data_IF_672442654792
#
_entry.id   IF_672442654792
#
_cell.length_a   1.000
_cell.length_b   1.000
_cell.length_c   1.000
_cell.angle_alpha   90.00
_cell.angle_beta   90.00
_cell.angle_gamma   90.00
#
_symmetry.space_group_name_H-M   'P 1'
#
loop_
_entity.id
_entity.type
_entity.pdbx_description
1 polymer ?
#
# COMPACT_ATOMS: atom_id res chain seq x y z
N UNK A 1 -22.67 -20.30 12.26
CA UNK A 1 -23.98 -19.76 12.56
C UNK A 1 -24.65 -18.72 11.77
N UNK A 2 -23.80 -17.32 11.17
CA UNK A 2 -24.91 -16.50 10.60
C UNK A 2 -25.20 -17.09 9.13
N UNK A 3 -24.28 -18.10 8.69
CA UNK A 3 -24.95 -18.99 7.30
C UNK A 3 -26.37 -19.58 7.79
N UNK A 4 -26.34 -20.19 9.25
CA UNK A 4 -27.61 -20.79 9.21
C UNK A 4 -28.89 -20.26 9.23
N UNK A 5 -28.76 -18.91 9.85
CA UNK A 5 -29.53 -17.78 10.22
C UNK A 5 -30.33 -17.24 8.33
N UNK A 6 -29.27 -17.29 8.15
CA UNK A 6 -29.70 -16.84 6.41
C UNK A 6 -30.45 -17.86 5.85
N UNK A 7 -29.88 -19.22 5.33
CA UNK A 7 -30.61 -20.58 5.07
C UNK A 7 -31.96 -20.59 5.93
N UNK A 8 -32.12 -20.41 7.05
CA UNK A 8 -33.24 -20.36 7.47
C UNK A 8 -34.07 -19.82 7.71
N UNK A 9 -33.79 -18.08 7.23
CA UNK A 9 -34.81 -17.14 6.71
C UNK A 9 -35.08 -17.47 5.39
N UNK A 10 -34.35 -18.09 4.56
CA UNK A 10 -34.90 -18.25 3.13
C UNK A 10 -36.22 -19.29 3.10
N UNK A 11 -35.80 -20.59 3.68
CA UNK A 11 -36.47 -22.03 3.65
C UNK A 11 -37.84 -21.16 4.49
N UNK A 12 -37.90 -20.97 5.89
CA UNK A 12 -39.17 -20.83 6.79
C UNK A 12 -40.17 -20.17 5.89
N UNK A 13 -39.53 -18.49 5.59
CA UNK A 13 -40.36 -17.60 4.95
C UNK A 13 -41.26 -16.99 6.64
N UNK A 14 -40.70 -17.44 7.46
CA UNK A 14 -41.45 -16.76 8.55
C UNK A 14 -40.02 -16.25 9.79
N UNK A 15 -40.06 -15.29 10.30
CA UNK A 15 -39.15 -15.14 11.18
C UNK A 15 -39.12 -15.47 12.54
N UNK A 16 -40.60 -15.96 12.60
CA UNK A 16 -40.73 -16.99 14.33
C UNK A 16 -40.16 -18.27 14.55
N UNK A 17 -39.93 -18.91 13.05
CA UNK A 17 -39.59 -20.30 13.34
C UNK A 17 -38.34 -20.51 13.40
N UNK A 18 -38.19 -20.59 14.87
CA UNK A 18 -36.97 -21.51 15.85
C UNK A 18 -36.52 -22.69 15.01
N UNK A 19 -35.34 -23.02 14.67
CA UNK A 19 -34.86 -24.90 14.38
C UNK A 19 -33.63 -24.77 14.83
N UNK A 20 -33.23 -25.82 16.11
CA UNK A 20 -32.06 -26.10 16.19
C UNK A 20 -31.61 -24.79 17.40
N UNK A 21 -32.76 -24.35 18.33
CA UNK A 21 -32.09 -23.00 18.63
C UNK A 21 -31.44 -21.83 17.60
N UNK A 22 -31.75 -21.97 16.50
CA UNK A 22 -31.14 -20.90 15.17
C UNK A 22 -32.02 -19.81 15.24
N UNK A 23 -32.44 -18.62 15.18
CA UNK A 23 -33.42 -17.71 14.73
C UNK A 23 -33.49 -17.31 13.60
N UNK A 24 -34.27 -17.70 12.65
CA UNK A 24 -33.93 -17.01 11.03
C UNK A 24 -33.86 -15.75 10.78
N UNK A 25 -33.18 -15.47 10.18
CA UNK A 25 -32.94 -13.60 9.83
C UNK A 25 -34.27 -13.34 8.31
N UNK A 26 -35.07 -12.59 8.31
CA UNK A 26 -36.09 -12.60 7.84
C UNK A 26 -35.86 -11.45 6.77
N UNK A 27 -34.43 -11.33 6.09
CA UNK A 27 -34.41 -9.56 5.62
C UNK A 27 -34.11 -10.22 3.76
N UNK A 28 -34.41 -11.38 3.50
CA UNK A 28 -33.96 -11.84 2.24
C UNK A 28 -34.93 -12.00 1.17
N UNK A 29 -35.19 -11.31 0.26
CA UNK A 29 -36.23 -11.26 -1.27
C UNK A 29 -35.54 -12.52 -1.98
N UNK A 30 -36.34 -13.41 -2.19
CA UNK A 30 -35.69 -14.31 -3.39
C UNK A 30 -35.07 -13.92 -4.49
N UNK A 31 -34.94 -13.07 -5.02
CA UNK A 31 -33.81 -12.17 -5.93
C UNK A 31 -32.34 -12.85 -5.11
N UNK A 32 -31.94 -12.82 -3.95
CA UNK A 32 -30.86 -12.29 -2.86
C UNK A 32 -30.32 -14.25 -2.92
N UNK A 33 -30.99 -14.98 -2.84
CA UNK A 33 -30.72 -16.75 -2.40
C UNK A 33 -30.10 -17.21 -3.36
N UNK A 34 -29.55 -16.87 -4.15
CA UNK A 34 -28.49 -17.18 -5.24
C UNK A 34 -27.38 -16.70 -4.56
N UNK A 35 -27.08 -15.45 -3.89
CA UNK A 35 -25.98 -15.04 -3.30
C UNK A 35 -25.60 -15.41 -1.94
N UNK A 36 -26.80 -16.27 -1.31
CA UNK A 36 -26.28 -17.21 -0.11
C UNK A 36 -25.91 -18.52 -0.38
N UNK A 37 -26.57 -19.08 -1.43
CA UNK A 37 -25.69 -20.29 -1.88
C UNK A 37 -24.37 -20.69 -2.28
N UNK A 38 -23.72 -18.96 -3.17
CA UNK A 38 -22.48 -19.37 -3.05
C UNK A 38 -21.48 -18.71 -2.37
N UNK A 39 -22.07 -18.10 -1.28
CA UNK A 39 -21.46 -17.75 0.09
C UNK A 39 -21.31 -18.80 0.82
N UNK A 40 -22.43 -19.65 0.56
CA UNK A 40 -22.21 -21.14 1.61
C UNK A 40 -21.43 -21.74 0.87
N UNK A 41 -21.14 -22.09 -0.27
CA UNK A 41 -20.60 -22.73 -0.89
C UNK A 41 -18.90 -22.47 -0.62
N UNK A 42 -18.61 -21.34 -0.89
CA UNK A 42 -17.51 -20.73 -0.54
C UNK A 42 -16.82 -20.91 0.78
N UNK A 43 -18.09 -20.84 1.92
CA UNK A 43 -17.45 -21.06 3.26
C UNK A 43 -17.20 -22.28 3.56
N UNK A 44 -18.10 -23.27 2.66
CA UNK A 44 -17.57 -25.04 2.54
C UNK A 44 -16.18 -24.71 2.33
N UNK A 45 -15.81 -24.45 1.18
CA UNK A 45 -14.54 -24.82 0.75
C UNK A 45 -13.43 -24.40 1.32
N UNK A 46 -13.60 -23.07 1.87
CA UNK A 46 -12.87 -22.24 3.39
C UNK A 46 -12.53 -24.35 4.44
N UNK A 47 -13.93 -24.06 4.81
CA UNK A 47 -13.25 -25.37 5.97
C UNK A 47 -12.98 -26.81 5.20
N UNK A 48 -13.56 -26.85 4.04
CA UNK A 48 -12.33 -28.62 3.76
C UNK A 48 -11.05 -28.05 3.51
N UNK A 49 -10.42 -26.87 2.91
CA UNK A 49 -9.10 -27.10 3.04
C UNK A 49 -8.17 -26.38 4.28
N UNK A 50 -9.09 -26.14 5.51
CA UNK A 50 -8.83 -25.65 6.58
C UNK A 50 -8.30 -26.89 7.07
N UNK A 51 -9.01 -28.15 7.64
CA UNK A 51 -8.92 -29.31 7.25
C UNK A 51 -8.21 -29.98 6.90
N UNK A 52 -7.45 -30.24 5.81
CA UNK A 52 -5.96 -30.59 5.41
C UNK A 52 -5.62 -29.70 4.95
N UNK A 53 -5.46 -28.54 5.36
CA UNK A 53 -4.09 -27.56 5.96
C UNK A 53 -3.70 -27.79 6.95
N UNK A 54 -4.48 -28.21 7.79
CA UNK A 54 -4.12 -28.58 9.47
C UNK A 54 -3.25 -29.63 9.47
N UNK A 55 -3.08 -30.77 8.43
CA UNK A 55 -2.25 -32.39 8.34
C UNK A 55 -0.87 -31.86 8.05
N UNK A 56 -0.43 -33.23 8.57
CA UNK A 56 1.09 -32.83 8.13
C UNK A 56 1.39 -33.58 6.56
N UNK A 57 1.73 -33.10 5.41
CA UNK A 57 2.09 -33.48 4.14
C UNK A 57 3.34 -33.90 3.61
N UNK A 58 3.87 -34.74 2.96
CA UNK A 58 5.01 -34.69 2.18
C UNK A 58 5.17 -33.35 1.04
N UNK A 59 5.81 -33.16 0.71
CA UNK A 59 6.29 -31.94 0.00
C UNK A 59 5.13 -31.93 -1.85
N UNK A 60 5.32 -33.63 -2.15
CA UNK A 60 4.40 -33.39 -3.20
C UNK A 60 3.17 -33.42 -2.91
N UNK A 61 2.34 -34.07 -1.71
CA UNK A 61 1.13 -34.04 -1.28
C UNK A 61 0.99 -32.22 -1.26
N UNK A 62 1.66 -31.52 -0.42
CA UNK A 62 1.55 -30.03 -0.64
C UNK A 62 1.78 -29.29 -1.76
N UNK A 63 2.86 -29.38 -2.76
CA UNK A 63 2.51 -29.15 -3.96
C UNK A 63 1.13 -29.53 -4.71
N UNK A 64 0.53 -30.31 -4.95
CA UNK A 64 -0.65 -30.47 -5.36
C UNK A 64 -1.43 -30.16 -4.47
N UNK A 65 -2.13 -30.36 -2.86
CA UNK A 65 -2.47 -29.12 -2.49
C UNK A 65 -2.90 -28.09 -2.57
N UNK A 66 -1.95 -27.03 -2.89
CA UNK A 66 -1.31 -26.09 -3.09
C UNK A 66 -2.24 -25.59 -4.40
N UNK A 67 -1.58 -26.59 -5.10
CA UNK A 67 -1.96 -25.98 -6.93
C UNK A 67 -3.14 -26.09 -6.99
N UNK A 68 -4.30 -27.11 -6.16
CA UNK A 68 -5.91 -27.27 -6.42
C UNK A 68 -6.61 -26.40 -5.62
N UNK A 69 -5.79 -25.39 -4.13
CA UNK A 69 -6.36 -24.42 -3.58
C UNK A 69 -6.03 -22.80 -4.68
N UNK A 70 -4.47 -23.22 -5.25
CA UNK A 70 -4.97 -22.08 -5.98
C UNK A 70 -6.18 -21.78 -7.69
N UNK A 71 -6.32 -23.08 -7.59
CA UNK A 71 -7.35 -23.27 -8.52
C UNK A 71 -9.23 -23.23 -8.31
N UNK A 72 -8.90 -23.59 -7.32
CA UNK A 72 -10.56 -23.38 -6.35
C UNK A 72 -10.95 -22.48 -6.03
N UNK A 73 -9.99 -21.03 -5.73
CA UNK A 73 -10.10 -19.74 -5.07
C UNK A 73 -10.18 -18.81 -6.00
N UNK A 74 -8.91 -18.83 -7.38
CA UNK A 74 -8.57 -17.83 -8.08
C UNK A 74 -8.66 -18.33 -9.53
N UNK A 75 -9.78 -17.57 -10.23
CA UNK A 75 -10.12 -17.88 -11.84
C UNK A 75 -9.26 -17.16 -13.03
N UNK A 76 -8.78 -18.45 -13.36
CA UNK A 76 -8.24 -17.75 -14.60
C UNK A 76 -8.72 -16.28 -15.53
N UNK A 77 -7.71 -14.86 -15.24
CA UNK A 77 -8.43 -14.17 -15.67
C UNK A 77 -9.22 -13.86 -17.06
N UNK A 78 -8.76 -15.00 -17.89
CA UNK A 78 -9.75 -15.23 -19.40
C UNK A 78 -11.28 -14.54 -19.40
N UNK A 79 -11.59 -14.49 -18.01
CA UNK A 79 -12.71 -14.59 -17.72
C UNK A 79 -13.40 -13.32 -16.87
N UNK A 80 -12.40 -12.10 -17.12
CA UNK A 80 -12.68 -10.70 -16.46
C UNK A 80 -12.78 -10.08 -17.37
N UNK A 81 -13.55 -9.19 -17.17
CA UNK A 81 -14.63 -8.29 -18.69
C UNK A 81 -13.45 -7.39 -19.18
N UNK A 82 -13.17 -6.90 -20.36
CA UNK A 82 -12.21 -5.89 -20.97
C UNK A 82 -11.84 -4.85 -20.16
N UNK A 83 -12.93 -4.33 -18.72
CA UNK A 83 -12.58 -3.13 -18.63
C UNK A 83 -11.52 -2.44 -17.49
N UNK A 84 -10.91 -3.68 -16.51
CA UNK A 84 -10.07 -3.82 -15.98
C UNK A 84 -8.33 -3.76 -16.21
N UNK A 85 -7.82 -3.34 -17.53
CA UNK A 85 -7.00 -4.11 -18.41
C UNK A 85 -5.23 -4.05 -17.69
N UNK A 86 -5.47 -3.02 -17.06
CA UNK A 86 -4.47 -2.43 -16.14
C UNK A 86 -3.81 -3.29 -14.76
N UNK A 87 -5.10 -3.83 -14.16
CA UNK A 87 -5.07 -4.57 -12.80
C UNK A 87 -4.92 -5.89 -13.43
N UNK A 88 -5.45 -6.38 -14.24
CA UNK A 88 -5.71 -7.56 -14.41
C UNK A 88 -4.04 -7.93 -14.70
N UNK A 89 -3.57 -7.48 -15.41
CA UNK A 89 -1.43 -7.75 -15.87
C UNK A 89 -1.13 -8.17 -14.42
N UNK A 90 -1.14 -7.37 -13.43
CA UNK A 90 -0.37 -7.65 -12.01
C UNK A 90 -1.28 -8.90 -11.51
N UNK A 91 -2.24 -8.94 -11.56
CA UNK A 91 -2.65 -10.14 -10.77
C UNK A 91 -2.45 -11.71 -11.42
N UNK A 92 -2.45 -11.27 -12.62
CA UNK A 92 -2.06 -12.64 -13.68
C UNK A 92 -0.52 -12.91 -13.36
N UNK A 93 0.31 -12.04 -13.27
CA UNK A 93 1.97 -12.23 -13.27
C UNK A 93 2.34 -13.04 -11.83
N UNK A 94 1.07 -12.31 -10.26
CA UNK A 94 1.55 -12.55 -9.24
C UNK A 94 0.85 -14.17 -9.19
N UNK A 95 -0.20 -14.44 -9.78
CA UNK A 95 -0.55 -15.83 -9.80
C UNK A 95 0.23 -16.80 -10.42
N UNK A 96 1.06 -16.59 -11.95
CA UNK A 96 1.72 -17.17 -12.57
C UNK A 96 3.20 -17.46 -11.47
N UNK A 97 3.52 -16.14 -10.89
CA UNK A 97 4.55 -16.09 -9.75
C UNK A 97 4.77 -17.45 -8.77
N UNK A 98 3.43 -17.00 -8.21
CA UNK A 98 3.09 -18.36 -7.05
C UNK A 98 3.27 -19.41 -7.67
N UNK A 99 2.45 -20.03 -8.47
CA UNK A 99 2.83 -21.38 -9.10
C UNK A 99 4.03 -21.33 -9.61
N UNK A 100 5.04 -20.66 -10.40
CA UNK A 100 6.51 -20.82 -10.55
C UNK A 100 7.11 -21.13 -9.07
N UNK A 101 6.77 -20.18 -8.01
CA UNK A 101 7.00 -20.58 -6.94
C UNK A 101 7.44 -21.45 -5.83
N UNK A 102 6.02 -22.59 -6.10
CA UNK A 102 5.40 -23.76 -5.87
C UNK A 102 6.39 -24.87 -6.28
N UNK A 103 6.49 -25.01 -8.13
CA UNK A 103 6.98 -25.49 -8.69
C UNK A 103 8.48 -25.76 -8.33
N UNK A 104 8.87 -24.79 -8.17
CA UNK A 104 10.64 -24.44 -8.00
C UNK A 104 10.68 -25.20 -6.22
N UNK A 105 9.92 -24.82 -5.32
CA UNK A 105 10.07 -25.72 -4.11
C UNK A 105 9.88 -27.11 -4.05
N UNK A 106 8.93 -27.58 -4.83
CA UNK A 106 8.99 -29.13 -4.98
C UNK A 106 10.20 -29.32 -5.47
N UNK A 107 10.87 -28.77 -6.92
CA UNK A 107 12.03 -29.55 -7.92
C UNK A 107 13.49 -29.26 -6.45
N UNK A 108 13.55 -28.36 -5.56
CA UNK A 108 14.76 -28.30 -4.94
C UNK A 108 14.35 -29.60 -3.59
N UNK A 109 12.91 -29.95 -3.21
CA UNK A 109 13.02 -30.88 -2.26
C UNK A 109 13.27 -32.52 -3.45
N UNK A 110 12.55 -32.90 -4.56
CA UNK A 110 13.07 -33.84 -5.04
C UNK A 110 14.29 -34.02 -5.25
N UNK A 111 15.34 -33.14 -5.59
CA UNK A 111 16.73 -33.17 -6.23
C UNK A 111 17.54 -33.34 -4.35
N UNK A 112 16.99 -32.78 -3.23
CA UNK A 112 17.46 -33.38 -2.00
C UNK A 112 16.46 -34.72 -1.78
N UNK A 113 16.09 -35.48 -2.29
CA UNK A 113 15.68 -36.27 -2.11
C UNK A 113 14.53 -36.20 -1.00
N UNK A 114 13.97 -35.14 -0.15
CA UNK A 114 13.28 -34.59 0.39
C UNK A 114 11.89 -35.42 0.53
N UNK A 115 11.79 -36.93 1.16
CA UNK A 115 10.14 -37.05 1.20
C UNK A 115 9.71 -36.85 2.47
N UNK A 116 9.65 -36.42 4.04
CA UNK A 116 9.65 -36.62 4.85
C UNK A 116 8.28 -35.46 5.37
N UNK A 117 7.04 -35.77 5.89
CA UNK A 117 6.43 -35.09 6.30
C UNK A 117 6.56 -33.46 6.58
N UNK A 118 5.78 -32.41 6.70
CA UNK A 118 6.20 -31.39 7.43
C UNK A 118 4.59 -30.82 7.45
N UNK A 119 4.72 -29.78 7.96
CA UNK A 119 3.93 -28.51 8.72
C UNK A 119 3.31 -27.90 7.70
N UNK A 120 2.17 -27.05 7.42
CA UNK A 120 1.86 -26.24 6.87
C UNK A 120 2.48 -25.01 6.95
N UNK A 121 3.12 -24.52 8.59
CA UNK A 121 3.70 -23.27 8.46
C UNK A 121 5.38 -23.95 7.69
N UNK A 122 6.00 -24.65 7.97
CA UNK A 122 7.46 -24.80 6.91
C UNK A 122 7.34 -24.86 5.65
N UNK A 123 5.77 -25.46 5.38
CA UNK A 123 5.82 -25.42 3.70
C UNK A 123 5.49 -24.00 3.15
N UNK A 124 4.45 -23.47 3.63
CA UNK A 124 4.60 -21.87 3.75
C UNK A 124 5.36 -21.33 3.62
N UNK A 125 6.62 -21.15 5.12
CA UNK A 125 7.65 -20.14 4.79
C UNK A 125 8.66 -20.69 3.60
N UNK A 126 8.92 -21.75 2.92
CA UNK A 126 9.63 -22.00 1.94
C UNK A 126 9.48 -22.16 1.31
N UNK A 127 8.10 -21.88 0.74
CA UNK A 127 7.22 -21.46 -0.64
C UNK A 127 7.79 -19.93 -0.97
N UNK A 128 6.58 -18.88 0.35
CA UNK A 128 6.56 -17.86 0.39
C UNK A 128 7.51 -17.39 0.22
N UNK A 129 8.33 -16.82 0.84
CA UNK A 129 9.65 -16.40 1.68
C UNK A 129 10.54 -16.55 -0.12
N UNK A 130 10.08 -17.33 -1.36
CA UNK A 130 11.31 -17.32 -2.08
C UNK A 130 10.52 -16.28 -3.64
N UNK A 131 9.12 -15.79 -2.61
CA UNK A 131 8.35 -14.68 -3.88
C UNK A 131 8.47 -13.53 -3.37
N UNK A 132 9.51 -13.35 -2.48
CA UNK A 132 10.30 -12.03 -1.92
C UNK A 132 10.77 -11.51 -2.43
N UNK A 133 10.23 -10.09 -3.03
CA UNK A 133 11.27 -9.11 -3.92
C UNK A 133 12.20 -8.83 -4.44
N UNK A 134 12.87 -9.91 -4.71
CA UNK A 134 14.66 -9.87 -4.78
C UNK A 134 14.94 -9.43 -6.25
N UNK A 135 13.87 -8.94 -7.33
CA UNK A 135 13.91 -8.89 -8.37
C UNK A 135 13.29 -7.90 -8.83
N UNK A 136 13.05 -6.54 -8.65
CA UNK A 136 12.22 -5.70 -9.94
C UNK A 136 12.61 -5.80 -10.71
N UNK A 137 13.01 -6.87 -11.63
CA UNK A 137 13.36 -6.79 -13.10
C UNK A 137 12.25 -6.28 -14.14
N UNK A 138 12.24 -5.07 -13.75
CA UNK A 138 11.44 -4.57 -14.63
C UNK A 138 12.51 -3.87 -15.49
N UNK A 139 12.12 -3.59 -16.82
CA UNK A 139 12.90 -3.70 -18.18
C UNK A 139 13.67 -2.56 -18.17
N UNK A 140 15.03 -3.35 -17.65
CA UNK A 140 16.35 -2.23 -17.94
C UNK A 140 16.87 -1.40 -18.85
N UNK A 141 16.44 -0.27 -19.04
CA UNK A 141 16.82 -0.06 -20.21
C UNK A 141 16.17 0.12 -21.46
N UNK A 142 14.54 0.29 -21.10
CA UNK A 142 13.26 0.60 -21.64
C UNK A 142 12.89 2.01 -20.82
N UNK A 143 12.79 3.24 -22.07
CA UNK A 143 12.25 4.43 -21.61
C UNK A 143 13.59 5.13 -21.66
N UNK A 144 13.06 6.56 -21.44
CA UNK A 144 14.42 7.25 -21.32
C UNK A 144 14.99 7.80 -20.26
N UNK A 145 14.12 7.14 -18.53
CA UNK A 145 14.78 7.37 -16.72
C UNK A 145 14.36 5.98 -16.81
N UNK A 146 15.24 5.42 -16.03
CA UNK A 146 15.84 4.26 -15.13
C UNK A 146 15.72 4.26 -13.71
N UNK A 147 14.58 4.19 -12.84
CA UNK A 147 14.64 3.46 -11.58
C UNK A 147 14.97 2.26 -11.32
N UNK A 148 16.18 2.00 -10.78
CA UNK A 148 16.77 0.75 -10.11
C UNK A 148 17.22 1.44 -8.42
N UNK A 149 17.39 0.00 -8.16
CA UNK A 149 18.46 -0.19 -6.39
C UNK A 149 19.89 0.17 -7.20
N UNK A 150 20.92 0.46 -6.22
CA UNK A 150 22.71 0.44 -6.46
C UNK A 150 22.59 -1.18 -6.03
N UNK A 151 22.73 -1.74 -7.46
CA UNK A 151 22.99 -3.21 -7.54
C UNK A 151 24.80 -3.25 -8.41
N UNK A 152 25.46 -4.01 -6.93
CA UNK A 152 26.99 -4.58 -7.38
C UNK A 152 27.81 -4.84 -8.74
N UNK A 153 28.55 -4.79 -8.90
CA UNK A 153 29.14 -4.62 -10.36
C UNK A 153 28.30 -3.98 -11.66
N UNK A 154 27.64 -3.25 -11.65
CA UNK A 154 26.82 -2.75 -12.37
C UNK A 154 27.09 -1.15 -12.80
N UNK A 155 28.21 -0.68 -13.06
CA UNK A 155 28.77 0.14 -13.07
C UNK A 155 28.65 1.32 -14.65
N UNK A 156 27.64 1.34 -15.03
CA UNK A 156 27.32 1.70 -16.50
C UNK A 156 27.20 3.26 -16.53
N UNK A 157 27.79 4.02 -16.96
CA UNK A 157 27.86 5.15 -16.98
C UNK A 157 26.77 5.88 -18.10
N UNK A 158 26.23 6.72 -17.72
CA UNK A 158 25.07 7.73 -17.33
C UNK A 158 25.44 9.04 -17.55
N UNK A 159 24.87 9.73 -18.30
CA UNK A 159 24.94 11.28 -18.73
C UNK A 159 24.54 12.08 -16.88
N UNK A 160 23.09 11.48 -16.51
CA UNK A 160 22.43 12.28 -15.01
C UNK A 160 22.64 10.76 -14.59
N UNK A 161 23.04 10.84 -13.10
CA UNK A 161 22.83 10.12 -12.18
C UNK A 161 21.69 10.47 -10.88
N UNK A 162 21.35 10.36 -10.60
CA UNK A 162 20.56 10.61 -9.23
C UNK A 162 19.95 9.24 -7.96
N UNK A 163 20.57 9.83 -7.01
CA UNK A 163 20.94 8.78 -5.68
C UNK A 163 19.60 9.64 -5.05
N UNK A 164 18.77 8.57 -4.78
CA UNK A 164 17.69 9.18 -3.71
C UNK A 164 17.33 8.57 -2.19
N UNK A 165 17.17 9.28 -1.56
CA UNK A 165 17.44 8.50 -0.01
C UNK A 165 18.34 8.16 0.78
N UNK A 166 19.13 9.14 0.50
CA UNK A 166 20.76 8.72 1.03
C UNK A 166 20.98 9.51 2.25
N UNK A 167 20.14 8.69 3.14
CA UNK A 167 19.63 9.09 4.88
C UNK A 167 20.97 8.09 5.93
N UNK A 168 21.38 8.74 6.84
CA UNK A 168 21.88 7.89 7.68
C UNK A 168 21.86 6.16 7.90
N UNK A 169 20.04 6.37 8.33
CA UNK A 169 19.58 4.90 8.62
C UNK A 169 19.32 3.85 7.76
N UNK A 170 19.35 4.53 6.01
CA UNK A 170 19.33 3.92 4.65
C UNK A 170 20.08 3.47 4.22
N UNK A 171 21.75 4.30 4.48
CA UNK A 171 22.66 3.70 3.73
C UNK A 171 24.18 3.80 4.23
N UNK A 172 25.52 3.37 4.53
CA UNK A 172 25.15 2.30 3.53
C UNK A 172 24.08 0.52 4.26
N UNK A 173 23.37 -0.13 3.91
CA UNK A 173 22.45 -0.88 4.14
C UNK A 173 23.34 -1.64 4.92
N UNK A 174 22.31 -2.12 6.10
CA UNK A 174 23.21 -2.60 7.62
C UNK A 174 22.13 -4.38 7.30
N UNK A 175 22.87 -5.21 7.15
CA UNK A 175 23.25 -6.71 7.40
C UNK A 175 24.14 -7.07 8.72
N UNK A 176 23.52 -7.35 10.11
CA UNK A 176 24.01 -7.76 10.82
C UNK A 176 24.81 -9.04 10.28
N UNK A 177 26.07 -9.62 10.28
CA UNK A 177 26.08 -10.90 10.16
C UNK A 177 25.75 -11.92 11.05
N UNK A 178 25.25 -12.93 10.24
CA UNK A 178 25.29 -14.19 11.44
C UNK A 178 26.24 -14.41 12.60
N UNK A 179 25.43 -14.30 13.91
CA UNK A 179 26.41 -14.96 15.06
C UNK A 179 27.81 -16.18 14.92
N UNK A 180 26.97 -17.29 14.07
CA UNK A 180 27.73 -18.62 14.18
C UNK A 180 28.57 -18.38 12.76
N UNK A 181 28.46 -17.58 11.97
CA UNK A 181 29.47 -16.93 11.17
C UNK A 181 30.67 -16.53 11.07
N UNK A 182 31.47 -17.53 11.10
CA UNK A 182 33.00 -17.71 11.65
C UNK A 182 34.02 -16.25 10.80
N UNK A 183 33.58 -16.61 9.34
CA UNK A 183 34.17 -15.46 8.66
C UNK A 183 34.40 -14.30 9.10
N UNK A 184 33.35 -13.43 9.61
CA UNK A 184 32.73 -12.51 10.26
C UNK A 184 34.02 -12.38 11.38
N UNK A 185 34.11 -13.04 12.24
CA UNK A 185 35.03 -12.97 12.77
C UNK A 185 36.98 -13.17 12.53
N UNK A 186 36.96 -13.50 11.32
CA UNK A 186 38.10 -13.71 10.66
C UNK A 186 38.44 -13.26 9.24
N UNK A 187 38.53 -11.85 9.09
CA UNK A 187 38.13 -10.99 7.93
C UNK A 187 39.89 -12.07 6.98
N UNK A 188 39.89 -11.92 6.03
CA UNK A 188 40.57 -12.23 4.94
C UNK A 188 40.66 -11.42 3.79
N UNK A 189 41.77 -10.76 2.98
CA UNK A 189 41.41 -10.11 2.21
C UNK A 189 40.60 -11.21 0.83
N UNK A 190 39.74 -10.41 0.44
CA UNK A 190 38.43 -11.26 -0.61
C UNK A 190 37.36 -11.41 -0.14
N UNK A 191 36.79 -11.86 1.27
CA UNK A 191 35.96 -11.40 2.09
C UNK A 191 34.95 -10.84 1.80
N UNK A 192 33.42 -11.10 1.53
CA UNK A 192 32.83 -10.05 0.85
C UNK A 192 31.99 -9.37 2.42
N UNK A 193 32.37 -8.21 2.41
CA UNK A 193 31.42 -7.36 3.36
C UNK A 193 30.75 -6.33 2.64
N UNK A 194 29.15 -6.69 2.93
CA UNK A 194 28.15 -5.58 2.47
C UNK A 194 28.00 -4.33 2.52
N UNK A 195 28.92 -4.23 3.90
CA UNK A 195 28.68 -2.46 4.35
C UNK A 195 30.01 -1.83 3.16
N UNK A 196 31.17 -2.57 2.88
CA UNK A 196 31.96 -2.11 1.91
C UNK A 196 31.46 -1.99 0.41
N UNK A 197 30.81 -3.40 -0.43
CA UNK A 197 30.14 -3.10 -1.30
C UNK A 197 29.23 -1.75 -1.19
N UNK A 198 28.42 -1.85 -0.47
CA UNK A 198 28.00 -0.54 -0.46
C UNK A 198 28.89 0.73 -0.68
N UNK A 199 29.43 1.13 0.39
CA UNK A 199 30.76 1.70 0.07
C UNK A 199 31.01 2.57 -1.50
N UNK A 200 31.80 0.62 -1.95
CA UNK A 200 31.89 0.70 -3.41
C UNK A 200 30.86 0.89 -4.53
N UNK A 201 29.86 0.94 -4.09
CA UNK A 201 28.83 1.06 -5.01
C UNK A 201 28.43 2.54 -5.10
N UNK A 202 28.88 3.33 -4.10
CA UNK A 202 28.82 4.86 -3.79
C UNK A 202 29.71 5.34 -4.57
N UNK A 203 30.89 5.04 -4.75
CA UNK A 203 32.21 5.30 -5.69
C UNK A 203 31.75 5.43 -6.84
N UNK A 204 31.47 3.64 -7.37
CA UNK A 204 30.80 3.25 -8.80
C UNK A 204 30.14 4.37 -9.42
N UNK A 205 29.43 4.75 -8.78
CA UNK A 205 28.14 5.71 -8.83
C UNK A 205 28.29 6.90 -9.21
N UNK A 206 29.52 7.67 -8.59
CA UNK A 206 30.32 8.57 -8.20
C UNK A 206 30.68 9.03 -9.85
N UNK A 207 31.88 7.91 -10.00
CA UNK A 207 32.60 7.41 -11.39
C UNK A 207 31.91 7.21 -12.74
N UNK A 208 30.16 6.66 -12.79
CA UNK A 208 30.03 6.45 -13.66
C UNK A 208 29.14 7.82 -14.46
N UNK A 209 28.68 8.60 -13.26
CA UNK A 209 27.89 10.15 -13.94
C UNK A 209 28.93 11.07 -14.45
N UNK A 210 28.92 10.97 -16.20
CA UNK A 210 29.36 11.96 -16.73
C UNK A 210 29.28 13.12 -16.98
N UNK A 211 27.95 13.75 -16.51
CA UNK A 211 27.48 15.11 -16.38
C UNK A 211 26.94 15.54 -15.48
N UNK A 212 26.27 14.69 -14.78
CA UNK A 212 25.50 15.91 -13.80
C UNK A 212 25.10 14.16 -12.69
N UNK A 213 26.16 14.66 -11.26
CA UNK A 213 25.17 13.76 -10.11
C UNK A 213 24.74 14.36 -9.00
N UNK A 214 23.51 13.73 -8.65
CA UNK A 214 22.40 14.60 -7.71
C UNK A 214 22.18 13.81 -6.10
N UNK A 215 22.40 14.15 -5.36
CA UNK A 215 22.12 13.46 -4.14
C UNK A 215 21.00 14.12 -3.37
N UNK A 216 19.99 13.33 -2.75
CA UNK A 216 18.86 13.51 -2.29
C UNK A 216 18.89 12.78 -0.87
N UNK A 217 18.72 12.92 0.00
CA UNK A 217 18.13 13.03 1.56
C UNK A 217 16.90 13.41 2.10
N UNK A 218 16.66 12.79 3.45
CA UNK A 218 15.68 13.53 4.48
C UNK A 218 16.03 14.17 5.32
N UNK A 219 16.51 15.31 5.14
CA UNK A 219 17.21 16.10 6.25
C UNK A 219 16.33 16.61 7.63
N UNK A 220 15.17 16.48 7.83
CA UNK A 220 14.08 16.73 8.59
C UNK A 220 13.15 15.26 8.76
N UNK A 221 12.71 15.10 10.11
CA UNK A 221 11.79 14.11 10.70
C UNK A 221 10.29 15.55 10.26
N UNK A 222 9.49 14.61 9.52
CA UNK A 222 7.96 15.08 9.33
C UNK A 222 7.37 15.64 10.98
N UNK A 223 7.35 14.79 11.61
CA UNK A 223 6.70 15.35 13.06
C UNK A 223 7.26 16.21 14.05
N UNK A 224 8.36 16.36 14.20
CA UNK A 224 9.04 17.10 14.89
C UNK A 224 9.74 17.77 14.71
N UNK A 225 10.45 17.81 13.32
CA UNK A 225 10.88 18.69 12.49
C UNK A 225 12.88 18.68 13.04
N UNK A 226 13.17 17.61 13.91
CA UNK A 226 14.30 17.50 14.16
C UNK A 226 15.68 17.07 12.84
N UNK A 227 16.37 18.00 13.01
CA UNK A 227 17.45 17.46 11.95
C UNK A 227 17.81 16.21 11.36
N UNK A 228 18.05 15.72 10.84
CA UNK A 228 18.38 14.43 10.18
C UNK A 228 19.77 14.54 9.79
N UNK A 229 20.86 13.81 9.59
CA UNK A 229 22.42 14.03 8.78
C UNK A 229 21.77 12.77 7.60
N UNK A 230 22.57 13.73 6.25
CA UNK A 230 22.72 12.60 5.14
C UNK A 230 23.71 11.33 5.93
N UNK A 231 23.52 10.16 4.72
CA UNK A 231 24.60 9.34 5.27
C UNK A 231 26.39 9.62 5.48
N UNK A 232 26.65 8.31 5.52
CA UNK A 232 28.32 9.13 6.09
C UNK A 232 29.02 9.09 4.74
N UNK A 233 28.63 8.55 3.91
CA UNK A 233 29.43 8.56 2.31
C UNK A 233 29.25 10.47 1.47
N UNK A 234 28.14 11.02 1.96
CA UNK A 234 27.54 11.92 1.66
C UNK A 234 28.30 13.08 2.47
N UNK A 235 28.54 13.02 3.48
CA UNK A 235 29.44 13.91 4.69
C UNK A 235 30.58 13.82 4.63
N UNK A 236 31.26 12.90 4.26
CA UNK A 236 32.49 12.41 3.41
C UNK A 236 32.81 13.17 2.17
N UNK A 237 32.02 12.92 0.57
CA UNK A 237 32.16 13.49 -0.02
C UNK A 237 31.99 15.22 0.43
N UNK A 238 31.09 15.77 1.54
CA UNK A 238 31.10 17.63 1.65
C UNK A 238 32.33 17.41 1.98
N UNK A 239 32.52 16.55 2.81
CA UNK A 239 33.94 17.46 3.64
C UNK A 239 35.31 17.51 2.89
N UNK A 240 35.29 16.45 1.85
CA UNK A 240 36.20 16.62 0.51
C UNK A 240 36.11 17.51 -0.43
N UNK A 241 34.66 18.42 -0.62
CA UNK A 241 34.62 19.23 -1.53
C UNK A 241 34.69 20.78 -0.22
N UNK A 242 34.92 20.43 0.55
CA UNK A 242 34.97 21.72 1.47
C UNK A 242 36.49 21.43 1.68
N UNK A 243 37.29 20.80 1.32
CA UNK A 243 38.73 20.52 1.87
C UNK A 243 39.60 21.69 0.51
N UNK A 244 39.00 21.27 -1.21
CA UNK A 244 39.62 21.59 -1.88
C UNK A 244 38.75 23.03 -2.66
N UNK A 245 37.79 23.04 -2.42
CA UNK A 245 36.72 24.27 -3.22
C UNK A 245 36.34 25.15 -1.88
N UNK A 246 36.26 26.71 -2.63
CA UNK A 246 35.29 27.50 -1.61
C UNK A 246 34.37 28.34 -2.50
N UNK A 247 33.79 28.76 -2.05
CA UNK A 247 32.97 29.45 -2.36
C UNK A 247 33.02 31.03 -2.53
N UNK A 248 32.54 31.64 -3.34
CA UNK A 248 32.49 33.56 -2.98
C UNK A 248 31.99 33.90 -1.78
N UNK A 249 30.98 33.38 -1.36
CA UNK A 249 29.71 33.52 -0.81
C UNK A 249 29.87 33.10 0.62
N UNK A 250 30.17 31.62 0.87
CA UNK A 250 30.59 31.07 1.83
C UNK A 250 31.92 30.08 1.92
N UNK A 251 32.41 30.06 3.48
CA UNK A 251 33.76 29.06 3.45
C UNK A 251 33.52 27.89 3.11
N UNK A 252 32.75 26.96 2.92
CA UNK A 252 32.39 25.99 2.09
C UNK A 252 31.67 25.87 1.33
N UNK A 253 32.10 25.26 0.33
CA UNK A 253 31.84 24.59 -0.70
C UNK A 253 30.20 23.81 -0.73
N UNK A 254 30.19 23.21 0.38
CA UNK A 254 29.15 21.80 0.16
C UNK A 254 27.82 22.81 0.80
N UNK A 255 27.52 23.46 1.67
CA UNK A 255 26.71 24.59 2.01
C UNK A 255 26.20 25.76 0.84
N UNK A 256 26.89 25.63 0.06
CA UNK A 256 26.20 26.49 -1.46
C UNK A 256 25.94 25.35 -2.52
N UNK A 257 26.17 24.10 -2.78
CA UNK A 257 26.21 23.30 -3.53
C UNK A 257 24.52 22.33 -2.60
N UNK A 258 24.35 22.48 -1.42
CA UNK A 258 22.79 22.20 -0.72
C UNK A 258 22.20 22.47 -0.55
N UNK A 259 20.51 22.38 -1.78
CA UNK A 259 19.49 22.67 -1.73
C UNK A 259 18.33 22.58 -0.51
N UNK A 260 18.00 23.30 0.18
CA UNK A 260 16.56 22.64 1.36
C UNK A 260 15.64 22.71 0.37
N UNK A 261 15.06 21.88 0.27
CA UNK A 261 13.64 21.96 -0.25
C UNK A 261 12.71 21.89 0.74
N UNK A 262 11.38 22.75 0.71
CA UNK A 262 10.36 22.53 1.73
C UNK A 262 9.30 21.44 2.20
N UNK A 263 8.83 21.18 2.42
CA UNK A 263 7.90 19.87 2.86
C UNK A 263 6.72 19.77 1.92
N UNK A 264 6.15 20.83 1.42
CA UNK A 264 5.02 20.58 0.66
C UNK A 264 5.02 21.24 -0.85
N UNK A 265 4.58 20.20 -1.83
CA UNK A 265 4.99 20.88 -3.42
C UNK A 265 4.52 22.22 -3.28
N UNK A 266 3.83 22.24 -2.83
CA UNK A 266 2.79 24.18 -3.24
C UNK A 266 3.69 25.10 -2.58
N UNK A 267 4.64 24.95 -1.48
CA UNK A 267 5.19 26.15 -0.95
C UNK A 267 6.01 27.25 -1.69
N UNK A 268 5.30 28.64 -1.27
CA UNK A 268 5.37 29.57 -2.42
C UNK A 268 6.77 29.72 -2.88
N UNK A 269 8.49 28.94 -2.29
CA UNK A 269 9.61 29.36 -2.25
C UNK A 269 9.70 28.89 -4.15
N UNK A 270 8.85 27.78 -4.25
CA UNK A 270 9.00 26.74 -5.82
C UNK A 270 8.45 27.58 -6.98
N UNK A 271 7.35 28.86 -6.42
CA UNK A 271 6.74 29.89 -7.57
C UNK A 271 7.33 30.92 -7.45
N UNK A 272 8.25 31.31 -6.49
CA UNK A 272 9.52 32.73 -6.34
C UNK A 272 10.34 32.54 -7.10
N UNK A 273 10.79 33.80 -7.75
CA UNK A 273 12.18 33.63 -8.50
C UNK A 273 13.39 34.23 -7.69
N UNK A 274 12.91 34.05 -6.31
CA UNK A 274 13.90 34.03 -5.45
C UNK A 274 15.16 33.72 -4.94
N UNK A 275 15.10 32.17 -5.52
CA UNK A 275 15.83 30.93 -5.33
C UNK A 275 15.92 30.38 -6.59
N UNK A 276 16.48 31.11 -7.90
CA UNK A 276 16.84 29.83 -8.64
C UNK A 276 17.03 28.04 -8.82
N UNK A 277 17.45 27.71 -7.50
CA UNK A 277 17.48 26.65 -6.96
C UNK A 277 15.97 25.60 -6.75
N UNK A 278 15.23 26.66 -6.56
CA UNK A 278 13.77 26.03 -6.40
C UNK A 278 13.05 26.48 -7.23
N UNK A 279 12.28 25.60 -8.54
CA UNK A 279 11.73 25.79 -9.10
C UNK A 279 10.90 24.35 -9.32
N UNK A 280 9.84 24.64 -9.72
CA UNK A 280 8.62 23.31 -10.25
C UNK A 280 7.89 23.40 -11.72
N UNK A 281 7.74 22.41 -12.14
CA UNK A 281 7.41 22.20 -13.57
C UNK A 281 5.09 22.10 -12.95
N UNK A 282 5.11 21.96 -12.08
CA UNK A 282 3.97 21.82 -11.69
C UNK A 282 2.76 22.72 -11.55
N UNK A 283 2.54 23.59 -12.54
CA UNK A 283 1.60 24.23 -12.49
C UNK A 283 -0.06 24.89 -12.17
N UNK A 284 -0.49 23.40 -11.90
CA UNK A 284 -1.79 23.31 -11.07
C UNK A 284 -1.29 24.36 -9.40
N UNK A 285 -0.36 23.94 -8.09
CA UNK A 285 0.02 24.69 -7.33
C UNK A 285 -0.10 26.03 -7.82
N UNK A 286 -0.06 26.76 -8.98
CA UNK A 286 0.50 28.07 -9.09
C UNK A 286 -0.89 28.97 -8.60
N UNK A 287 -2.29 28.28 -8.87
CA UNK A 287 -3.24 29.28 -8.84
C UNK A 287 -3.33 29.94 -7.02
N UNK A 288 -2.17 28.84 -6.24
CA UNK A 288 -2.83 29.12 -4.76
C UNK A 288 -1.50 30.56 -4.41
N UNK A 289 -0.89 30.89 -5.59
CA UNK A 289 0.13 32.16 -5.15
C UNK A 289 -0.40 32.93 -6.06
N UNK A 290 -0.82 32.78 -7.08
CA UNK A 290 -1.24 33.69 -8.36
C UNK A 290 -2.66 34.68 -7.90
N UNK A 291 -3.78 33.88 -7.44
CA UNK A 291 -4.47 34.78 -6.40
C UNK A 291 -4.25 35.26 -5.40
N UNK A 292 -4.03 36.53 -5.33
CA UNK A 292 -3.32 37.69 -4.52
C UNK A 292 -5.06 38.70 -4.78
N UNK A 293 -5.81 38.13 -5.58
CA UNK A 293 -7.09 38.76 -4.84
C UNK A 293 -7.23 37.87 -3.36
N UNK A 294 -7.73 39.26 -2.53
CA UNK A 294 -7.92 38.57 -1.47
C UNK A 294 -9.56 37.61 -1.50
N UNK A 295 -8.70 35.84 -0.75
CA UNK A 295 -9.19 35.46 -0.78
C UNK A 295 -11.04 36.02 -0.23
N UNK A 296 -11.69 35.90 -1.24
CA UNK A 296 -13.27 36.96 -0.94
C UNK A 296 -13.49 37.02 0.22
N UNK A 297 -13.52 38.29 1.29
CA UNK A 297 -14.52 38.30 2.49
C UNK A 297 -16.20 37.34 1.96
N UNK A 298 -16.18 36.25 1.43
CA UNK A 298 -16.88 35.38 1.91
C UNK A 298 -16.40 35.51 3.84
N UNK A 299 -16.62 35.84 5.02
CA UNK A 299 -17.34 35.83 5.69
C UNK A 299 -17.82 34.52 5.80
N UNK A 300 -18.15 33.44 6.11
CA UNK A 300 -18.74 32.43 6.32
C UNK A 300 -20.30 32.77 6.87
N UNK A 301 -20.51 33.98 6.11
CA UNK A 301 -21.69 34.05 5.78
C UNK A 301 -21.54 32.97 4.53
N UNK A 302 -22.16 31.98 5.12
CA UNK A 302 -23.39 31.22 3.71
C UNK A 302 -24.67 32.31 3.31
N UNK A 303 -24.17 32.45 1.56
CA UNK A 303 -25.01 33.42 1.69
C UNK A 303 -26.17 32.86 2.02
N UNK A 304 -26.71 33.74 3.28
CA UNK A 304 -28.71 33.65 3.44
C UNK A 304 -29.20 34.88 2.34
N UNK A 305 -28.88 34.27 1.09
CA UNK A 305 -29.51 34.08 -0.14
C UNK A 305 -30.75 33.58 0.18
N UNK A 306 -31.81 34.46 0.82
CA UNK A 306 -32.96 33.62 1.31
C UNK A 306 -33.69 32.62 -0.05
N UNK A 307 -33.08 31.56 -0.05
CA UNK A 307 -33.71 30.22 -1.01
C UNK A 307 -34.74 30.45 -0.99
N UNK A 308 -35.10 30.25 -2.70
CA UNK A 308 -36.49 31.00 -2.79
C UNK A 308 -37.35 29.54 -1.80
N UNK A 309 -38.67 30.23 -1.18
CA UNK A 309 -39.51 29.25 -0.83
C UNK A 309 -39.83 27.88 -1.29
N UNK A 310 -39.30 27.17 -1.17
CA UNK A 310 -39.35 25.55 -1.79
C UNK A 310 -40.55 25.13 -1.38
N UNK A 311 -41.50 24.76 -2.29
CA UNK A 311 -42.63 23.83 -2.18
C UNK A 311 -41.93 22.37 -2.68
N UNK A 312 -42.11 21.52 -1.96
CA UNK A 312 -42.62 20.07 -2.67
C UNK A 312 -43.00 19.87 -3.67
N UNK A 313 -42.58 19.42 -5.23
CA UNK A 313 -43.61 19.19 -6.11
C UNK A 313 -44.25 17.77 -5.89
N UNK A 314 -44.21 17.27 -4.77
CA UNK A 314 -45.31 15.83 -3.94
C UNK A 314 -46.04 16.29 -2.49
N UNK A 315 -47.24 15.71 -2.45
CA UNK A 315 -47.92 15.70 -1.74
C UNK A 315 -47.06 15.37 -0.15
N UNK A 316 -47.11 16.67 0.92
CA UNK A 316 -46.13 16.21 1.83
C UNK A 316 -46.84 14.96 2.94
N UNK A 317 -46.06 13.90 3.21
CA UNK A 317 -46.51 13.16 3.43
C UNK A 317 -46.34 12.90 5.47
N UNK A 318 -47.12 12.34 5.92
CA UNK A 318 -47.31 12.07 7.61
C UNK A 318 -45.69 11.48 7.69
N UNK A 319 -45.14 10.72 6.73
CA UNK A 319 -43.56 10.47 7.47
C UNK A 319 -42.72 11.39 7.20
N UNK A 320 -42.71 12.34 6.00
CA UNK A 320 -42.07 13.59 5.58
C UNK A 320 -41.91 14.63 6.68
N UNK A 321 -43.43 14.65 7.37
CA UNK A 321 -43.70 15.68 8.21
C UNK A 321 -42.83 15.46 9.61
N UNK A 322 -43.10 13.94 10.06
CA UNK A 322 -42.08 13.29 11.57
C UNK A 322 -40.87 13.45 10.97
N UNK A 323 -40.12 13.28 9.95
CA UNK A 323 -38.67 13.29 9.64
C UNK A 323 -38.39 14.48 9.78
N UNK A 324 -38.93 15.59 9.47
CA UNK A 324 -39.07 17.02 9.01
C UNK A 324 -38.35 17.29 10.45
N UNK A 325 -39.76 17.22 11.14
CA UNK A 325 -39.65 17.61 12.85
C UNK A 325 -38.27 16.89 13.94
N UNK A 326 -37.81 16.03 13.63
CA UNK A 326 -36.55 15.11 14.00
C UNK A 326 -35.45 15.46 13.31
N UNK A 327 -35.53 15.67 12.07
CA UNK A 327 -34.18 16.48 11.35
C UNK A 327 -34.63 17.31 10.45
N UNK A 328 -34.90 18.71 10.51
CA UNK A 328 -35.08 19.28 9.54
C UNK A 328 -33.75 19.70 8.38
N UNK A 329 -32.64 19.56 8.84
CA UNK A 329 -31.95 19.75 7.84
C UNK A 329 -31.11 18.65 7.29
N UNK A 330 -31.49 17.64 7.39
CA UNK A 330 -31.22 16.16 6.64
C UNK A 330 -32.40 16.26 5.54
N UNK A 331 -33.88 16.31 5.98
CA UNK A 331 -34.53 16.72 4.67
C UNK A 331 -34.59 17.94 3.79
N UNK A 332 -34.21 18.98 4.70
CA UNK A 332 -33.71 20.05 3.50
C UNK A 332 -32.69 19.30 2.40
N UNK A 333 -31.87 18.69 2.87
CA UNK A 333 -30.77 18.38 2.11
C UNK A 333 -30.76 17.21 0.64
N UNK A 334 -31.88 16.24 1.63
CA UNK A 334 -32.45 14.77 0.68
C UNK A 334 -33.39 16.03 -0.24
N UNK A 335 -34.68 16.48 0.14
CA UNK A 335 -35.76 16.42 -0.68
C UNK A 335 -35.45 17.53 -1.56
N UNK A 336 -34.93 18.75 -0.54
CA UNK A 336 -34.60 20.23 -1.74
C UNK A 336 -33.27 20.03 -2.77
N UNK A 337 -32.40 19.70 -2.22
CA UNK A 337 -31.02 19.53 -3.17
C UNK A 337 -30.53 18.17 -3.56
N UNK A 338 -31.30 16.83 -2.94
CA UNK A 338 -30.97 15.77 -3.39
C UNK A 338 -30.21 15.06 -2.96
N UNK A 339 -29.41 15.34 -1.82
CA UNK A 339 -28.37 15.04 -1.23
C UNK A 339 -28.28 14.29 -0.23
N UNK A 340 -27.94 13.08 -0.38
CA UNK A 340 -28.03 11.96 0.85
C UNK A 340 -26.60 11.93 1.42
N UNK A 341 -26.85 12.26 2.69
CA UNK A 341 -25.09 11.60 2.80
C UNK A 341 -25.24 10.18 3.31
N UNK A 342 -24.71 9.27 2.37
CA UNK A 342 -24.51 7.87 2.90
C UNK A 342 -24.55 7.82 4.50
N UNK A 343 -25.11 6.96 5.46
CA UNK A 343 -24.92 6.95 6.62
C UNK A 343 -23.35 5.27 6.44
N UNK A 344 -22.73 5.86 6.70
CA UNK A 344 -20.62 4.59 6.85
C UNK A 344 -21.83 3.49 7.37
N UNK A 345 -21.92 2.39 7.13
CA UNK A 345 -22.16 0.97 7.49
C UNK A 345 -21.38 0.40 8.49
N UNK A 346 -22.41 0.53 9.54
CA UNK A 346 -21.91 0.40 10.88
C UNK A 346 -20.23 -0.87 10.83
N UNK A 347 -19.49 0.13 11.07
CA UNK A 347 -18.30 -1.05 11.72
C UNK A 347 -18.82 -2.71 11.68
N UNK A 348 -18.17 -3.34 11.13
CA UNK A 348 -18.46 -5.22 11.66
C UNK A 348 -17.72 -5.03 13.11
N UNK A 349 -18.20 -5.28 14.40
CA UNK A 349 -17.67 -5.87 14.99
C UNK A 349 -16.50 -7.15 15.16
N UNK A 350 -15.21 -7.30 15.36
CA UNK A 350 -14.64 -8.02 15.51
C UNK A 350 -14.42 -9.30 16.74
N UNK A 351 -15.74 -9.32 17.13
CA UNK A 351 -15.71 -9.86 18.19
C UNK A 351 -17.55 -10.05 18.49
N UNK A 352 -18.20 -11.07 19.38
CA UNK A 352 -19.07 -11.46 19.48
C UNK A 352 -19.27 -10.41 20.61
N UNK A 353 -21.15 -9.95 20.92
CA UNK A 353 -21.68 -9.10 21.39
C UNK A 353 -21.39 -9.36 22.59
N UNK A 354 -20.98 -8.75 23.77
CA UNK A 354 -20.82 -9.25 25.45
C UNK A 354 -21.75 -8.48 25.83
N UNK A 355 -21.88 -7.36 25.56
CA UNK A 355 -22.62 -6.41 26.05
C UNK A 355 -23.18 -5.79 25.24
N UNK A 356 -24.62 -5.27 25.12
CA UNK A 356 -25.60 -4.63 24.42
C UNK A 356 -24.71 -3.07 24.34
N UNK A 357 -24.67 -2.20 23.43
CA UNK A 357 -24.20 -1.02 23.31
C UNK A 357 -25.77 -0.20 23.64
N UNK A 358 -25.83 1.01 23.52
CA UNK A 358 -26.86 1.99 23.91
C UNK A 358 -28.22 2.00 22.50
N UNK A 359 -27.42 1.54 21.48
CA UNK A 359 -28.64 1.49 20.50
C UNK A 359 -28.98 0.33 20.13
N UNK A 360 -28.48 -1.12 20.67
CA UNK A 360 -29.03 -2.19 20.69
C UNK A 360 -30.26 -2.37 21.62
N UNK A 361 -29.64 -1.75 22.57
CA UNK A 361 -30.73 -1.86 23.84
C UNK A 361 -32.21 -1.22 23.94
N UNK A 362 -31.71 -0.08 23.14
CA UNK A 362 -33.43 0.40 22.56
C UNK A 362 -33.96 -0.21 21.81
N UNK A 363 -33.33 -0.60 20.63
CA UNK A 363 -33.92 -1.54 19.38
C UNK A 363 -34.68 -2.75 19.96
#
# INVERSE_FOLDING_TARGET
FGLNRLLLGYLSGDAQALWQSIEPYPAMDASNAALIGYLADFIEQINRYTHQLAQTNTPQAWHQLLNRLMADFFLEPSEWSEQNEPLIDNDLEAHERLLDGLARWQADCQSAHFTQPITLETARHAWLNRLEPHRLQQRFLVGGVNFATLMPMRAIPYRHIYLLGMDDASYPRRQPPSDFDLMASRYRPGDRARRDDDRYLFLEALLAAREKFVISWVGRHIRNNQKRPACVMVSQLQDYLDQFWHSQNTEKASETLTTHHPLHPYSHPYFSNENPALFTYADDWRALHTQLEPAAQTSHECPAENLPLWRPERSLSPKMLGEFLRAPTHVLFKERFNITFPTQDGNLEDHEPFTLNNLELWQ
#
